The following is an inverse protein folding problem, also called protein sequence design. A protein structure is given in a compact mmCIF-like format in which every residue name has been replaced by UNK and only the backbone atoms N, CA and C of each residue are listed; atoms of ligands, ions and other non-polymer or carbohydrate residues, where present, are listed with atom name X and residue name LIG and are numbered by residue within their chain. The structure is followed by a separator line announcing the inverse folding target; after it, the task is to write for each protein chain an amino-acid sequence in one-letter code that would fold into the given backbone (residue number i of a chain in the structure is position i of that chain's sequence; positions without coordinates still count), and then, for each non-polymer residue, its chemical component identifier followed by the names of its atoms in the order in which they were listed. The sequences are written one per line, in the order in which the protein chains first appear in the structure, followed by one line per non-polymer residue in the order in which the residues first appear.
data_IF_717055680319
#
_entry.id   IF_717055680319
#
_cell.length_a   1.000
_cell.length_b   1.000
_cell.length_c   1.000
_cell.angle_alpha   90.00
_cell.angle_beta   90.00
_cell.angle_gamma   90.00
#
_symmetry.space_group_name_H-M   'P 1'
#
loop_
_entity.id
_entity.type
_entity.pdbx_description
1 polymer ?
#
# COMPACT_ATOMS: atom_id res chain seq x y z
N UNK A 1 -12.75 6.49 -6.65
CA UNK A 1 -12.36 7.95 -5.58
C UNK A 1 -12.92 8.86 -5.65
N UNK A 2 -12.94 9.62 -4.50
CA UNK A 2 -13.87 11.59 -4.87
C UNK A 2 -15.33 11.40 -5.34
N UNK A 3 -16.41 9.53 -4.88
CA UNK A 3 -17.67 10.36 -5.31
C UNK A 3 -17.21 8.97 -7.21
N UNK A 4 -16.37 9.03 -7.88
CA UNK A 4 -15.84 8.68 -9.34
C UNK A 4 -15.76 7.24 -9.06
N UNK A 5 -16.79 6.09 -9.87
CA UNK A 5 -16.64 4.75 -9.71
C UNK A 5 -17.10 4.40 -11.16
N UNK A 6 -16.31 3.51 -11.50
CA UNK A 6 -16.59 2.69 -12.95
C UNK A 6 -14.95 1.76 -13.42
N UNK A 7 -14.67 1.66 -14.43
CA UNK A 7 -13.94 1.27 -15.41
C UNK A 7 -13.11 2.39 -16.85
N UNK A 8 -12.24 1.77 -16.81
CA UNK A 8 -11.50 2.54 -17.88
C UNK A 8 -10.85 1.00 -18.59
N UNK A 9 -10.72 0.88 -19.52
CA UNK A 9 -10.07 -0.51 -20.12
C UNK A 9 -9.59 -0.27 -21.37
N UNK A 10 -8.27 0.16 -21.72
CA UNK A 10 -7.17 -0.02 -22.70
C UNK A 10 -6.57 -1.19 -23.47
N UNK A 11 -6.98 -0.91 -24.62
CA UNK A 11 -7.09 -2.43 -25.91
C UNK A 11 -5.73 -1.27 -26.83
N UNK A 12 -4.33 -2.21 -26.84
CA UNK A 12 -3.48 -2.13 -27.05
C UNK A 12 -3.61 -2.34 -28.92
N UNK A 13 -4.42 -3.36 -29.21
CA UNK A 13 -4.22 -3.78 -30.81
C UNK A 13 -5.68 -3.15 -31.31
N UNK A 14 -6.65 -2.54 -30.58
CA UNK A 14 -7.83 -2.02 -31.25
C UNK A 14 -7.38 -0.23 -31.12
N UNK A 15 -6.28 0.12 -30.59
CA UNK A 15 -6.12 1.37 -30.04
C UNK A 15 -6.88 2.19 -29.34
N UNK A 16 -7.66 1.82 -28.68
CA UNK A 16 -8.54 2.39 -28.28
C UNK A 16 -9.15 2.30 -25.99
N UNK A 17 -9.61 3.17 -25.59
CA UNK A 17 -9.50 3.47 -24.49
C UNK A 17 -11.47 3.21 -24.69
N UNK A 18 -11.95 2.16 -23.72
CA UNK A 18 -13.18 1.95 -23.24
C UNK A 18 -13.51 2.70 -22.07
N UNK A 19 -14.36 3.57 -21.87
CA UNK A 19 -14.59 4.57 -20.63
C UNK A 19 -16.04 3.95 -20.15
N UNK A 20 -16.00 3.56 -19.14
CA UNK A 20 -17.10 3.71 -18.42
C UNK A 20 -17.53 4.19 -16.81
N UNK A 21 -17.69 5.43 -16.70
CA UNK A 21 -17.15 6.07 -15.51
C UNK A 21 -19.05 6.94 -14.86
N UNK A 22 -19.20 6.52 -13.38
CA UNK A 22 -20.06 7.32 -12.85
C UNK A 22 -19.50 8.68 -12.17
N UNK A 23 -20.24 9.33 -11.59
CA UNK A 23 -19.75 10.35 -10.97
C UNK A 23 -18.73 11.54 -11.07
N UNK A 24 -18.94 11.33 -12.77
CA UNK A 24 -18.13 12.71 -13.41
C UNK A 24 -18.55 13.75 -13.32
N UNK A 25 -19.72 13.86 -13.29
CA UNK A 25 -20.64 15.33 -13.64
C UNK A 25 -20.90 15.11 -15.20
N UNK A 26 -20.49 14.62 -15.93
CA UNK A 26 -20.46 14.59 -17.40
C UNK A 26 -21.64 15.25 -17.76
N UNK A 27 -22.94 14.54 -17.31
CA UNK A 27 -24.12 14.99 -17.60
C UNK A 27 -24.40 16.57 -17.55
N UNK A 28 -23.93 17.14 -16.48
CA UNK A 28 -23.80 18.66 -16.32
C UNK A 28 -23.11 19.51 -17.04
N UNK A 29 -22.21 19.30 -17.23
CA UNK A 29 -20.76 19.70 -17.89
C UNK A 29 -20.44 19.17 -19.47
N UNK A 30 -20.74 18.26 -19.70
CA UNK A 30 -20.84 18.20 -21.38
C UNK A 30 -19.64 17.29 -21.37
N UNK A 31 -18.60 17.50 -20.93
CA UNK A 31 -16.93 16.56 -21.07
C UNK A 31 -16.45 16.79 -19.38
N UNK A 32 -15.11 16.08 -19.54
CA UNK A 32 -14.36 15.57 -18.23
C UNK A 32 -13.12 14.92 -18.76
N UNK A 33 -12.08 15.67 -17.97
CA UNK A 33 -10.70 14.99 -18.53
C UNK A 33 -10.26 13.46 -17.89
N UNK A 34 -9.36 13.02 -18.75
CA UNK A 34 -8.68 11.77 -18.12
C UNK A 34 -7.64 11.99 -18.39
N UNK A 35 -6.37 11.78 -18.06
CA UNK A 35 -5.21 12.47 -17.79
C UNK A 35 -4.13 10.79 -17.14
N UNK A 36 -3.61 10.38 -18.04
CA UNK A 36 -2.46 9.91 -17.90
C UNK A 36 -1.16 10.29 -17.26
N UNK A 37 -0.95 9.77 -15.78
CA UNK A 37 0.59 10.20 -15.23
C UNK A 37 1.20 9.37 -15.20
N UNK A 38 2.75 9.50 -14.54
CA UNK A 38 3.65 8.83 -14.52
C UNK A 38 3.96 8.10 -13.81
N UNK A 39 3.39 7.99 -12.47
CA UNK A 39 3.55 7.07 -11.45
C UNK A 39 2.07 5.93 -11.23
N UNK A 40 2.21 5.26 -10.54
CA UNK A 40 0.68 4.04 -10.01
C UNK A 40 0.46 4.95 -8.65
N UNK A 41 -1.10 4.39 -8.69
CA UNK A 41 -1.54 4.89 -7.15
C UNK A 41 -1.49 3.57 -6.47
N UNK A 42 -0.99 4.26 -5.28
CA UNK A 42 -0.40 3.41 -3.96
C UNK A 42 -1.62 3.32 -3.21
N UNK A 43 -2.48 2.56 -2.80
CA UNK A 43 -3.70 2.82 -2.67
C UNK A 43 -3.84 2.51 -0.74
N UNK A 44 -4.45 3.93 0.18
CA UNK A 44 -4.37 4.03 1.34
C UNK A 44 -2.91 4.14 2.08
N UNK A 45 -1.81 4.44 0.85
CA UNK A 45 -0.41 4.98 1.46
C UNK A 45 -0.71 6.39 1.81
N UNK A 46 -1.70 7.36 1.08
CA UNK A 46 -1.79 8.58 1.00
C UNK A 46 -2.77 9.30 0.92
N UNK A 47 -3.13 10.36 2.46
CA UNK A 47 -4.45 11.15 2.71
C UNK A 47 -5.05 11.29 1.25
N UNK A 48 -4.19 11.93 -0.04
CA UNK A 48 -4.52 12.68 -1.36
C UNK A 48 -4.11 11.63 -2.42
N UNK A 49 -4.38 10.62 -2.43
CA UNK A 49 -3.55 9.95 -3.59
C UNK A 49 -3.21 10.53 -4.98
N UNK A 50 -4.71 11.46 -5.35
CA UNK A 50 -4.27 11.34 -6.67
C UNK A 50 -3.53 12.91 -6.99
N UNK A 51 -3.03 13.47 -6.24
CA UNK A 51 -1.91 15.03 -6.49
C UNK A 51 -0.59 14.67 -7.40
N UNK A 52 -0.51 15.83 -7.43
CA UNK A 52 0.83 15.51 -8.42
C UNK A 52 1.75 15.09 -7.91
N UNK A 53 2.35 15.50 -6.50
CA UNK A 53 3.41 14.72 -5.89
C UNK A 53 3.58 13.12 -5.47
N UNK A 54 2.21 12.39 -5.49
CA UNK A 54 1.87 10.97 -5.55
C UNK A 54 2.00 10.55 -6.99
N UNK A 55 1.40 11.05 -7.85
CA UNK A 55 0.94 10.26 -9.51
C UNK A 55 1.99 10.87 -10.29
N UNK A 56 2.76 11.89 -9.88
CA UNK A 56 3.42 12.60 -10.97
C UNK A 56 3.03 13.47 -12.14
N UNK A 57 3.97 13.67 -13.14
CA UNK A 57 3.20 14.89 -14.22
C UNK A 57 2.75 14.26 -14.85
N UNK A 58 1.44 14.79 -15.86
CA UNK A 58 0.85 15.01 -16.84
C UNK A 58 1.62 14.05 -17.94
N UNK A 59 1.00 12.90 -18.56
CA UNK A 59 1.87 12.06 -19.72
C UNK A 59 1.27 12.31 -21.05
N UNK A 60 -0.16 11.83 -20.71
CA UNK A 60 -1.28 12.21 -21.66
C UNK A 60 -2.52 12.57 -21.47
N UNK A 61 -3.30 13.54 -22.43
CA UNK A 61 -4.83 13.94 -21.56
C UNK A 61 -5.85 13.82 -22.99
N UNK A 62 -7.17 12.95 -22.68
CA UNK A 62 -7.95 13.11 -23.43
C UNK A 62 -8.97 13.71 -22.95
N UNK A 63 -9.99 13.69 -24.13
CA UNK A 63 -11.48 14.20 -23.33
C UNK A 63 -12.25 13.36 -23.74
N UNK A 64 -13.32 13.36 -22.20
CA UNK A 64 -14.62 12.63 -22.91
C UNK A 64 -15.62 12.98 -22.19
N UNK A 65 -16.89 12.76 -23.75
CA UNK A 65 -17.80 13.75 -23.39
C UNK A 65 -19.30 12.94 -23.18
N UNK A 66 -18.93 11.49 -22.71
CA UNK A 66 -20.34 10.59 -22.29
C UNK A 66 -19.61 10.03 -20.85
N UNK A 67 -20.81 9.49 -20.27
CA UNK A 67 -20.31 8.37 -19.03
C UNK A 67 -19.72 7.13 -19.46
N UNK A 68 -20.07 7.10 -20.59
CA UNK A 68 -19.89 5.75 -21.65
C UNK A 68 -19.21 6.35 -22.75
N UNK A 69 -18.24 5.95 -23.06
CA UNK A 69 -17.34 6.08 -24.32
C UNK A 69 -16.36 5.28 -25.07
N UNK A 70 -16.08 5.32 -26.23
CA UNK A 70 -14.60 4.79 -26.68
C UNK A 70 -14.26 5.69 -27.54
N UNK A 71 -12.78 5.81 -26.59
CA UNK A 71 -12.17 7.51 -27.47
C UNK A 71 -10.57 6.35 -27.99
N UNK A 72 -10.37 7.04 -29.12
CA UNK A 72 -8.99 6.48 -30.01
C UNK A 72 -7.98 7.01 -29.31
N UNK A 73 -6.56 6.20 -29.03
CA UNK A 73 -5.79 6.33 -27.85
C UNK A 73 -4.30 5.63 -28.71
N UNK A 74 -4.41 5.91 -30.35
CA UNK A 74 -3.03 5.13 -30.54
C UNK A 74 -1.86 6.44 -30.52
N UNK A 75 -2.15 7.94 -30.53
CA UNK A 75 -1.35 8.71 -30.11
C UNK A 75 -0.89 8.51 -29.40
N UNK A 76 -1.67 7.91 -27.99
CA UNK A 76 -1.37 7.91 -26.45
C UNK A 76 -0.13 6.87 -26.56
N UNK A 77 -0.62 5.40 -27.52
CA UNK A 77 0.23 4.36 -26.78
C UNK A 77 1.68 4.61 -28.02
N UNK A 78 1.70 5.06 -29.31
CA UNK A 78 2.67 5.73 -29.93
C UNK A 78 4.02 6.55 -28.72
N UNK A 79 3.56 6.93 -27.96
CA UNK A 79 4.58 8.13 -27.31
C UNK A 79 4.61 6.84 -25.64
N UNK A 80 3.75 6.24 -25.79
CA UNK A 80 4.05 5.53 -24.09
C UNK A 80 3.45 3.89 -24.59
N UNK A 81 3.96 3.49 -25.12
CA UNK A 81 3.62 2.09 -25.21
C UNK A 81 3.07 0.75 -24.33
N UNK A 82 3.58 1.45 -22.83
CA UNK A 82 3.74 0.50 -21.68
C UNK A 82 3.00 1.42 -21.01
N UNK A 83 1.86 1.51 -20.39
CA UNK A 83 0.71 1.76 -20.08
C UNK A 83 1.22 0.80 -18.31
N UNK A 84 1.80 -0.05 -17.99
CA UNK A 84 1.75 -0.50 -17.07
C UNK A 84 2.25 0.17 -15.36
N UNK A 85 2.28 0.13 -14.57
CA UNK A 85 2.82 0.77 -13.43
C UNK A 85 2.59 2.68 -13.70
N UNK A 86 1.22 3.06 -14.05
CA UNK A 86 0.74 4.45 -14.21
C UNK A 86 -0.18 4.66 -14.08
N UNK A 87 -1.32 5.83 -13.12
CA UNK A 87 -2.16 5.84 -13.41
C UNK A 87 -2.98 6.89 -14.09
N UNK A 88 -4.14 6.86 -14.17
CA UNK A 88 -5.23 7.65 -14.92
C UNK A 88 -6.31 8.34 -13.55
N UNK A 89 -5.97 9.62 -14.06
CA UNK A 89 -6.31 10.75 -13.15
C UNK A 89 -7.61 11.09 -14.05
N UNK A 90 -8.95 10.57 -12.83
CA UNK A 90 -10.55 11.77 -13.42
C UNK A 90 -10.25 13.11 -13.04
N UNK A 91 -10.23 13.91 -13.72
CA UNK A 91 -10.84 15.64 -13.20
C UNK A 91 -12.07 15.83 -13.50
N UNK A 92 -12.95 15.79 -12.35
CA UNK A 92 -14.70 16.12 -12.70
C UNK A 92 -14.32 17.28 -13.22
N UNK A 93 -15.81 17.81 -13.41
CA UNK A 93 -16.33 19.23 -14.26
C UNK A 93 -16.28 19.95 -12.53
N UNK A 94 -16.12 19.54 -11.53
CA UNK A 94 -16.39 20.16 -10.29
C UNK A 94 -14.65 20.48 -9.77
N UNK A 95 -13.95 19.84 -10.91
CA UNK A 95 -12.17 19.89 -10.41
C UNK A 95 -11.92 19.08 -9.09
N UNK A 96 -12.56 18.02 -8.84
CA UNK A 96 -12.40 16.80 -7.91
C UNK A 96 -11.73 16.10 -8.71
N UNK A 97 -10.35 15.75 -7.82
CA UNK A 97 -9.62 14.25 -8.73
C UNK A 97 -9.80 13.18 -8.39
N UNK A 98 -10.20 12.29 -9.27
CA UNK A 98 -10.13 10.96 -8.52
C UNK A 98 -9.34 10.03 -10.00
N UNK A 99 -8.68 8.85 -8.98
CA UNK A 99 -6.89 8.42 -9.57
C UNK A 99 -7.50 7.02 -9.59
N UNK A 100 -6.91 6.19 -10.17
CA UNK A 100 -6.51 4.83 -10.40
C UNK A 100 -5.03 4.13 -10.83
N UNK A 101 -4.34 3.30 -10.44
CA UNK A 101 -3.50 2.80 -11.20
C UNK A 101 -4.10 2.00 -12.66
N UNK A 102 -3.12 1.91 -13.71
CA UNK A 102 -3.53 1.38 -14.63
C UNK A 102 -2.64 -0.32 -14.39
N UNK A 103 -3.98 -1.26 -14.24
CA UNK A 103 -3.16 -2.51 -14.15
C UNK A 103 -3.60 -3.15 -15.60
N UNK A 104 -1.93 -4.23 -15.44
CA UNK A 104 -2.21 -4.76 -17.15
C UNK A 104 -2.80 -6.62 -17.12
N UNK A 105 -3.57 -6.83 -18.06
CA UNK A 105 -4.70 -7.81 -17.59
C UNK A 105 -3.53 -9.10 -17.70
N UNK A 106 -2.93 -8.77 -17.72
CA UNK A 106 -1.32 -10.26 -17.85
C UNK A 106 -0.75 -10.12 -16.75
N UNK A 107 0.00 -11.27 -16.28
CA UNK A 107 0.71 -11.27 -15.11
C UNK A 107 2.08 -10.42 -14.56
N UNK A 108 1.64 -9.61 -13.61
CA UNK A 108 3.15 -8.93 -13.43
C UNK A 108 4.25 -9.37 -12.72
N UNK A 109 5.26 -9.25 -12.67
CA UNK A 109 6.56 -9.53 -12.12
C UNK A 109 6.91 -8.50 -11.40
N UNK A 110 6.98 -8.46 -10.17
CA UNK A 110 7.59 -7.44 -9.49
C UNK A 110 8.75 -7.72 -8.65
N UNK A 111 10.23 -6.78 -8.72
CA UNK A 111 11.50 -6.98 -7.61
C UNK A 111 11.45 -6.22 -7.13
N UNK A 112 12.11 -5.92 -6.36
CA UNK A 112 12.45 -4.86 -5.10
C UNK A 112 13.99 -5.03 -4.83
N UNK A 113 14.60 -3.91 -4.87
CA UNK A 113 15.59 -4.01 -4.11
C UNK A 113 16.08 -2.79 -3.09
N UNK A 114 16.52 -2.87 -1.95
CA UNK A 114 16.38 -1.61 -0.89
C UNK A 114 17.61 -1.22 -0.18
N UNK A 115 17.77 -0.09 -0.42
CA UNK A 115 19.07 0.72 -0.05
C UNK A 115 18.72 1.31 1.33
N UNK A 116 20.07 1.33 1.97
CA UNK A 116 19.83 1.41 3.48
C UNK A 116 21.15 2.46 4.19
N UNK A 117 21.49 3.44 3.02
CA UNK A 117 22.94 4.12 3.49
C UNK A 117 22.79 5.11 3.13
N UNK A 118 24.07 5.80 2.80
CA UNK A 118 23.66 7.68 2.16
C UNK A 118 22.83 7.74 1.42
N UNK A 119 22.60 6.90 0.25
CA UNK A 119 21.09 7.03 -0.32
C UNK A 119 20.21 5.58 0.03
N UNK A 120 18.70 5.80 0.56
CA UNK A 120 18.22 5.21 1.28
C UNK A 120 16.94 5.20 0.61
N UNK A 121 15.80 3.96 0.56
CA UNK A 121 14.47 3.72 -0.21
C UNK A 121 14.23 2.68 -1.35
N UNK A 122 13.68 2.35 -1.65
CA UNK A 122 13.52 1.31 -2.58
C UNK A 122 13.31 1.54 -4.21
N UNK A 123 13.67 0.76 -4.44
CA UNK A 123 13.57 0.38 -6.01
C UNK A 123 13.18 -0.71 -6.71
N UNK A 124 11.58 -0.96 -7.64
CA UNK A 124 11.30 -1.19 -7.99
C UNK A 124 11.17 -2.09 -9.44
N UNK A 125 11.40 -3.40 -10.24
CA UNK A 125 11.31 -3.56 -11.20
C UNK A 125 10.47 -4.39 -11.89
N UNK A 126 9.19 -3.70 -12.80
CA UNK A 126 8.02 -4.26 -12.88
C UNK A 126 8.34 -4.78 -14.35
N UNK A 127 7.70 -5.97 -14.77
CA UNK A 127 7.83 -6.28 -15.85
C UNK A 127 6.57 -7.46 -15.88
N UNK A 128 6.08 -7.19 -17.07
CA UNK A 128 4.63 -8.32 -18.11
C UNK A 128 4.87 -9.80 -18.16
N UNK A 129 4.89 -10.43 -17.90
CA UNK A 129 4.75 -11.96 -18.65
C UNK A 129 4.73 -12.08 -19.69
N UNK A 130 6.11 -12.35 -20.65
CA UNK A 130 6.17 -12.54 -21.83
C UNK A 130 6.73 -11.08 -22.42
N UNK A 131 7.10 -9.96 -21.69
CA UNK A 131 7.53 -8.69 -21.95
C UNK A 131 8.87 -8.77 -22.21
N UNK A 132 10.30 -8.14 -22.63
CA UNK A 132 10.85 -7.91 -22.61
C UNK A 132 11.51 -6.71 -21.89
N UNK A 133 10.63 -6.08 -21.88
CA UNK A 133 10.86 -4.44 -21.12
C UNK A 133 10.15 -4.55 -19.72
N UNK A 134 10.78 -3.69 -18.82
CA UNK A 134 10.43 -3.76 -17.53
C UNK A 134 10.38 -1.94 -17.51
N UNK A 135 9.26 -1.76 -16.57
CA UNK A 135 9.34 -0.12 -15.67
C UNK A 135 10.05 -0.55 -14.37
N UNK A 136 11.33 0.45 -14.21
CA UNK A 136 11.59 0.69 -13.40
C UNK A 136 11.24 2.04 -12.04
N UNK A 137 10.07 1.60 -10.87
CA UNK A 137 10.22 3.17 -9.87
C UNK A 137 10.85 3.37 -8.86
N UNK A 138 10.54 4.09 -8.40
CA UNK A 138 12.05 4.11 -7.44
C UNK A 138 11.33 5.69 -5.84
N UNK A 139 12.03 5.37 -5.23
CA UNK A 139 11.61 6.87 -4.09
C UNK A 139 12.83 6.87 -3.36
N UNK A 140 13.70 6.75 -3.63
CA UNK A 140 14.86 7.31 -3.27
C UNK A 140 15.51 8.42 -2.78
N UNK A 141 16.16 8.74 -1.38
CA UNK A 141 16.48 9.79 -0.56
C UNK A 141 17.77 9.92 -0.41
N UNK A 142 18.44 11.16 -0.07
CA UNK A 142 19.39 11.16 0.46
C UNK A 142 19.93 11.30 1.71
N UNK A 143 20.43 10.67 2.30
CA UNK A 143 20.70 10.98 4.20
C UNK A 143 21.70 11.73 4.39
N UNK A 144 22.07 12.32 3.51
CA UNK A 144 23.55 13.52 3.80
C UNK A 144 23.28 14.33 4.29
N UNK A 145 23.79 14.81 5.97
CA UNK A 145 23.38 16.13 6.29
C UNK A 145 24.26 17.19 5.58
N UNK A 146 25.38 17.13 5.15
CA UNK A 146 26.47 18.02 4.61
C UNK A 146 25.82 18.26 2.93
N UNK A 147 25.72 19.82 3.19
CA UNK A 147 25.28 20.62 1.55
C UNK A 147 25.48 19.93 0.38
N UNK A 148 26.10 18.68 0.43
CA UNK A 148 26.11 18.25 -1.10
C UNK A 148 24.84 17.31 -1.18
N UNK A 149 23.77 17.73 -1.29
CA UNK A 149 22.54 16.61 -1.96
C UNK A 149 22.92 16.26 -3.07
N UNK A 150 23.02 14.98 -3.45
CA UNK A 150 22.71 14.39 -4.78
C UNK A 150 21.74 14.58 -5.59
N UNK A 151 21.69 15.71 -6.57
CA UNK A 151 20.26 15.74 -6.93
C UNK A 151 19.84 14.52 -7.65
N UNK A 152 20.72 13.61 -8.12
CA UNK A 152 20.37 12.57 -8.89
C UNK A 152 21.04 11.43 -8.64
N UNK A 153 21.58 10.33 -9.09
CA UNK A 153 22.44 8.80 -9.55
C UNK A 153 22.10 7.78 -10.27
N UNK A 154 23.09 7.81 -10.95
CA UNK A 154 23.73 6.39 -12.02
C UNK A 154 23.03 5.44 -11.26
N UNK A 155 22.01 4.91 -12.12
CA UNK A 155 21.46 3.36 -11.58
C UNK A 155 22.28 2.47 -12.19
N UNK A 156 22.81 1.28 -12.01
CA UNK A 156 23.40 -0.32 -12.59
C UNK A 156 22.76 -1.14 -12.30
N UNK A 157 22.71 -2.40 -12.96
CA UNK A 157 22.34 -3.70 -12.85
C UNK A 157 23.45 -4.54 -12.99
N UNK A 158 23.65 -5.45 -11.85
CA UNK A 158 24.70 -6.92 -12.47
C UNK A 158 23.75 -8.42 -12.49
N UNK A 159 24.47 -9.01 -13.07
CA UNK A 159 24.00 -10.30 -13.63
C UNK A 159 25.16 -11.22 -12.16
N UNK A 160 25.93 -10.56 -11.65
CA UNK A 160 26.80 -11.46 -10.93
C UNK A 160 26.59 -12.86 -9.94
N UNK A 161 27.40 -13.97 -10.12
CA UNK A 161 27.31 -14.77 -9.14
C UNK A 161 27.55 -14.47 -7.65
N UNK A 162 27.81 -13.72 -7.46
CA UNK A 162 28.58 -13.19 -6.04
C UNK A 162 27.46 -13.45 -4.70
N UNK A 163 27.66 -13.99 -4.00
CA UNK A 163 27.04 -14.32 -2.48
C UNK A 163 26.26 -13.02 -1.75
N UNK A 164 26.97 -11.85 -1.73
CA UNK A 164 26.61 -10.70 -1.13
C UNK A 164 26.96 -9.62 -2.05
N UNK A 165 26.24 -8.28 -1.59
CA UNK A 165 26.88 -6.88 -1.73
C UNK A 165 28.33 -7.07 -1.84
N UNK A 166 28.59 -7.48 -0.20
CA UNK A 166 29.91 -7.40 0.02
C UNK A 166 31.16 -7.81 -0.80
N UNK A 167 31.00 -8.99 -1.42
CA UNK A 167 31.32 -9.92 -1.93
C UNK A 167 31.51 -9.61 -3.75
N UNK A 168 30.44 -8.89 -3.88
CA UNK A 168 30.59 -8.05 -5.08
C UNK A 168 31.42 -7.02 -5.21
N UNK A 169 31.03 -6.21 -4.18
CA UNK A 169 31.83 -4.80 -4.08
C UNK A 169 33.60 -4.84 -3.93
N UNK A 170 33.67 -6.02 -3.40
CA UNK A 170 35.48 -6.08 -3.31
C UNK A 170 35.99 -6.45 -4.48
N UNK A 171 35.36 -7.00 -5.33
CA UNK A 171 35.43 -7.59 -6.67
C UNK A 171 35.12 -7.40 -7.95
N UNK A 172 34.40 -5.56 -7.86
CA UNK A 172 33.80 -5.48 -8.67
C UNK A 172 34.39 -5.16 -10.06
N UNK A 173 34.15 -5.34 -10.76
CA UNK A 173 34.82 -4.86 -12.01
C UNK A 173 33.38 -4.30 -13.25
N UNK A 174 33.70 -2.60 -12.65
CA UNK A 174 32.86 -1.69 -13.18
C UNK A 174 32.07 -1.92 -14.92
N UNK A 175 33.10 -2.42 -15.71
CA UNK A 175 32.51 -2.93 -16.95
C UNK A 175 32.02 -3.94 -17.54
N UNK A 176 31.34 -4.52 -16.58
CA UNK A 176 30.29 -5.98 -16.20
C UNK A 176 28.75 -5.02 -15.97
N UNK A 177 28.79 -4.02 -16.09
CA UNK A 177 27.63 -3.31 -15.38
C UNK A 177 26.55 -3.12 -16.25
N UNK A 178 25.46 -3.19 -16.43
CA UNK A 178 24.52 -2.40 -17.53
C UNK A 178 24.05 -1.15 -16.64
N UNK A 179 24.17 0.08 -17.52
CA UNK A 179 23.90 1.27 -17.04
C UNK A 179 22.29 1.17 -17.40
N UNK A 180 21.66 1.80 -16.73
CA UNK A 180 20.05 1.89 -16.51
C UNK A 180 19.68 3.22 -17.25
N UNK A 181 20.11 3.87 -16.64
CA UNK A 181 20.13 5.35 -16.50
C UNK A 181 20.27 6.26 -15.42
N UNK A 182 19.59 7.84 -15.14
CA UNK A 182 19.64 8.19 -13.67
C UNK A 182 18.30 8.41 -13.15
N UNK A 183 18.20 8.42 -11.45
CA UNK A 183 17.59 8.50 -10.77
C UNK A 183 17.56 9.95 -10.21
N UNK A 184 16.18 10.29 -9.59
CA UNK A 184 16.24 11.52 -8.99
C UNK A 184 16.11 11.39 -7.25
N UNK A 185 16.81 11.47 -6.70
CA UNK A 185 17.39 11.67 -5.12
C UNK A 185 16.23 12.91 -4.63
N UNK A 186 15.56 12.47 -3.81
CA UNK A 186 14.80 13.61 -3.01
C UNK A 186 15.73 13.47 -1.57
N UNK A 187 14.78 14.04 -0.40
CA UNK A 187 15.30 14.26 0.92
C UNK A 187 13.98 13.68 1.87
N UNK A 188 14.68 13.40 3.56
CA UNK A 188 13.38 12.95 3.85
C UNK A 188 12.65 14.04 4.20
N UNK A 189 11.95 15.40 4.04
CA UNK A 189 11.26 16.10 3.90
C UNK A 189 10.73 16.69 2.68
N UNK A 190 11.60 15.96 1.68
CA UNK A 190 10.66 16.51 0.45
C UNK A 190 11.17 15.04 -0.47
N UNK A 191 10.01 14.40 -0.60
CA UNK A 191 10.43 12.56 -1.50
C UNK A 191 10.54 12.89 -2.79
N UNK A 192 10.81 12.30 -3.25
CA UNK A 192 11.38 12.51 -4.84
C UNK A 192 10.78 10.97 -5.56
N UNK A 193 10.30 11.07 -6.69
CA UNK A 193 9.94 9.17 -6.94
C UNK A 193 10.85 9.29 -8.75
N UNK A 194 11.26 8.47 -8.73
CA UNK A 194 11.88 8.59 -10.04
C UNK A 194 11.04 6.83 -11.15
N UNK A 195 10.93 7.44 -12.42
CA UNK A 195 10.72 6.59 -13.55
C UNK A 195 11.43 6.16 -14.68
N UNK A 196 11.96 4.69 -14.83
CA UNK A 196 12.81 4.69 -16.10
C UNK A 196 12.26 3.43 -17.05
N UNK A 197 11.58 3.76 -17.94
CA UNK A 197 11.47 2.46 -19.00
C UNK A 197 12.96 1.56 -19.73
N UNK A 198 12.81 0.16 -19.33
CA UNK A 198 13.90 -0.73 -19.60
C UNK A 198 13.82 -1.48 -20.30
N UNK A 199 14.28 -1.08 -21.41
CA UNK A 199 13.74 -1.95 -22.88
C UNK A 199 13.96 -3.62 -22.80
N UNK A 200 14.65 -3.85 -22.14
CA UNK A 200 14.93 -5.39 -22.03
C UNK A 200 15.80 -5.85 -20.64
N UNK A 201 15.07 -6.04 -19.50
CA UNK A 201 15.11 -6.85 -18.65
C UNK A 201 15.29 -8.27 -18.01
N UNK A 202 16.19 -8.87 -17.75
CA UNK A 202 16.26 -10.33 -17.38
C UNK A 202 16.96 -10.56 -16.63
N UNK A 203 15.59 -11.51 -15.85
CA UNK A 203 15.12 -12.17 -14.17
C UNK A 203 16.50 -12.51 -13.85
N UNK A 204 17.72 -12.94 -14.47
CA UNK A 204 19.25 -13.41 -13.91
C UNK A 204 19.91 -12.50 -13.36
N UNK A 205 19.49 -11.32 -13.28
CA UNK A 205 20.04 -9.87 -12.58
C UNK A 205 19.72 -10.13 -11.04
N UNK A 206 20.32 -9.75 -10.50
CA UNK A 206 20.88 -10.00 -9.46
C UNK A 206 21.07 -8.85 -7.83
N UNK A 207 21.57 -7.77 -8.50
CA UNK A 207 21.90 -6.90 -7.95
C UNK A 207 21.75 -5.33 -8.27
N UNK A 208 21.27 -4.53 -7.58
CA UNK A 208 21.48 -2.70 -8.25
C UNK A 208 22.46 -2.04 -7.63
N UNK A 209 22.92 -1.99 -8.14
CA UNK A 209 24.34 -0.43 -7.75
C UNK A 209 23.93 0.51 -8.42
N UNK A 210 24.35 1.62 -7.22
CA UNK A 210 24.60 3.00 -7.74
C UNK A 210 25.76 3.95 -6.95
N UNK A 211 26.25 4.79 -8.34
CA UNK A 211 27.36 5.54 -8.39
C UNK A 211 27.56 6.27 -7.45
N UNK A 212 28.02 6.66 -6.50
CA UNK A 212 28.49 8.27 -5.65
C UNK A 212 29.71 8.58 -5.48
N UNK A 213 29.81 9.27 -6.01
CA UNK A 213 30.76 10.18 -6.66
C UNK A 213 32.12 9.04 -7.10
N UNK A 214 32.99 8.50 -6.39
CA UNK A 214 33.62 7.26 -6.75
C UNK A 214 33.78 5.68 -6.25
N UNK A 215 32.69 5.66 -5.10
CA UNK A 215 32.35 4.54 -4.70
C UNK A 215 30.91 4.00 -5.08
N UNK A 216 30.82 2.84 -4.95
CA UNK A 216 29.42 2.22 -5.73
C UNK A 216 28.63 1.52 -4.55
N UNK A 217 27.48 1.98 -4.01
CA UNK A 217 26.85 1.36 -3.19
C UNK A 217 25.64 -0.27 -3.53
N UNK A 218 25.56 -0.98 -3.18
CA UNK A 218 24.90 -2.12 -4.02
C UNK A 218 23.46 -2.62 -3.17
N UNK A 219 22.61 -3.01 -3.82
CA UNK A 219 21.39 -3.85 -2.88
C UNK A 219 20.82 -5.11 -4.21
N UNK A 220 20.97 -5.76 -3.15
CA UNK A 220 19.97 -7.10 -3.58
C UNK A 220 18.54 -7.27 -4.35
N UNK A 221 18.72 -7.20 -6.00
CA UNK A 221 16.98 -7.47 -6.84
C UNK A 221 16.54 -8.54 -6.04
N UNK A 222 15.29 -8.61 -4.97
CA UNK A 222 14.68 -9.95 -5.12
C UNK A 222 12.89 -10.22 -5.48
N UNK A 223 12.62 -11.18 -5.56
CA UNK A 223 10.96 -11.05 -5.99
C UNK A 223 10.49 -10.34 -4.92
N UNK A 224 9.53 -9.79 -5.36
CA UNK A 224 8.51 -9.27 -4.25
C UNK A 224 7.16 -10.18 -4.34
N UNK A 225 7.28 -11.18 -3.27
CA UNK A 225 6.13 -11.86 -3.11
C UNK A 225 5.14 -11.50 -2.85
N UNK A 226 3.34 -11.92 -3.50
CA UNK A 226 2.27 -11.33 -2.99
C UNK A 226 2.54 -11.46 -1.51
N UNK A 227 1.35 -10.61 -1.07
CA UNK A 227 1.39 -10.71 0.53
C UNK A 227 -0.44 -11.19 0.80
N UNK A 228 -0.14 -12.31 1.44
CA UNK A 228 -1.41 -13.16 1.32
C UNK A 228 -1.77 -13.01 3.75
N UNK A 229 -2.67 -12.63 3.94
CA UNK A 229 -2.69 -12.67 5.90
C UNK A 229 -4.34 -12.74 6.07
N UNK A 230 -4.31 -13.14 7.00
CA UNK A 230 -5.63 -13.31 7.84
C UNK A 230 -5.55 -13.35 9.14
N UNK A 231 -7.00 -12.92 9.35
CA UNK A 231 -7.26 -12.99 10.96
C UNK A 231 -8.11 -14.27 11.22
N UNK A 232 -7.77 -15.16 12.14
CA UNK A 232 -8.45 -16.80 11.63
C UNK A 232 -9.66 -16.52 13.24
N UNK A 233 -10.87 -16.69 12.88
CA UNK A 233 -11.93 -16.60 14.28
C UNK A 233 -12.03 -17.86 14.85
N UNK A 234 -12.13 -17.81 15.94
CA UNK A 234 -12.78 -19.50 16.79
C UNK A 234 -12.59 -18.31 17.76
N UNK A 235 -14.11 -17.79 18.15
CA UNK A 235 -14.42 -17.10 19.43
C UNK A 235 -15.65 -16.94 20.10
N UNK A 236 -16.19 -17.20 20.99
CA UNK A 236 -17.79 -17.13 21.16
C UNK A 236 -18.65 -17.64 20.45
N UNK A 237 -18.37 -19.21 19.84
CA UNK A 237 -18.94 -19.99 18.42
C UNK A 237 -18.79 -19.42 17.15
N UNK A 238 -18.22 -18.13 16.92
CA UNK A 238 -18.06 -18.14 15.94
C UNK A 238 -16.68 -18.22 14.90
N UNK A 239 -16.87 -19.09 13.96
CA UNK A 239 -15.53 -19.85 13.22
C UNK A 239 -15.41 -19.42 12.04
N UNK A 240 -14.06 -19.38 11.53
CA UNK A 240 -13.46 -18.87 10.08
C UNK A 240 -12.61 -17.96 9.79
N UNK A 241 -12.45 -17.01 8.88
CA UNK A 241 -11.51 -16.43 8.67
C UNK A 241 -11.63 -15.07 8.05
N UNK A 242 -11.03 -13.84 7.87
CA UNK A 242 -10.92 -13.21 6.84
C UNK A 242 -9.72 -13.25 6.36
N UNK A 243 -9.74 -12.89 4.99
CA UNK A 243 -8.26 -13.20 4.43
C UNK A 243 -8.27 -12.13 3.54
N UNK A 244 -6.89 -11.50 3.69
CA UNK A 244 -6.29 -10.10 2.76
C UNK A 244 -5.62 -10.60 1.84
N UNK A 245 -5.63 -9.68 0.52
CA UNK A 245 -4.47 -10.77 -0.64
C UNK A 245 -3.94 -9.28 -1.27
N UNK A 246 -2.82 -9.29 -1.46
CA UNK A 246 -2.51 -8.12 -2.02
C UNK A 246 -1.25 -8.26 -2.99
N UNK A 247 -1.46 -8.12 -4.66
CA UNK A 247 -0.24 -9.07 -5.41
C UNK A 247 0.97 -8.06 -4.76
N UNK A 248 1.31 -6.55 -4.97
CA UNK A 248 2.16 -5.85 -4.55
C UNK A 248 1.55 -4.21 -4.16
N UNK A 249 2.72 -3.47 -3.69
CA UNK A 249 1.84 -1.99 -2.90
C UNK A 249 1.22 -1.02 -4.11
N UNK A 250 1.16 -1.32 -5.02
CA UNK A 250 0.60 -0.60 -6.29
C UNK A 250 -0.38 -1.32 -6.95
N UNK A 251 -1.16 -2.46 -6.36
CA UNK A 251 -2.06 -3.21 -6.90
C UNK A 251 -3.69 -2.85 -5.83
N UNK A 252 -4.66 -3.30 -5.43
CA UNK A 252 -5.46 -3.31 -4.71
C UNK A 252 -5.66 -4.71 -3.88
N UNK A 253 -5.99 -4.42 -2.56
CA UNK A 253 -6.28 -5.67 -1.61
C UNK A 253 -7.52 -6.38 -2.14
N UNK A 254 -7.07 -7.61 -2.33
CA UNK A 254 -8.47 -8.98 -2.41
C UNK A 254 -8.66 -8.57 -0.80
N UNK A 255 -10.66 -8.76 -0.10
CA UNK A 255 -10.60 -9.05 0.99
C UNK A 255 -11.74 -10.06 1.13
N UNK A 256 -11.04 -11.35 1.00
CA UNK A 256 -12.01 -12.63 1.58
C UNK A 256 -12.97 -12.95 2.84
N UNK A 257 -14.11 -13.01 3.15
CA UNK A 257 -14.64 -13.60 3.93
C UNK A 257 -15.16 -14.95 4.34
N UNK A 258 -14.94 -15.34 5.28
CA UNK A 258 -15.51 -16.66 5.31
C UNK A 258 -15.98 -17.23 6.85
N UNK A 259 -16.96 -17.05 7.06
CA UNK A 259 -17.64 -17.08 8.54
C UNK A 259 -18.86 -17.43 8.87
N UNK A 260 -18.83 -18.24 10.02
CA UNK A 260 -19.85 -19.10 10.18
C UNK A 260 -20.61 -19.11 11.51
N UNK A 261 -21.81 -19.19 12.29
CA UNK A 261 -22.41 -19.49 12.98
C UNK A 261 -22.10 -17.80 13.91
N UNK A 262 -22.66 -17.10 12.55
CA UNK A 262 -23.15 -15.91 13.09
C UNK A 262 -24.10 -15.87 14.51
N UNK A 263 -25.04 -16.16 13.81
CA UNK A 263 -26.47 -16.33 14.36
C UNK A 263 -27.04 -14.54 14.61
N UNK A 264 -26.89 -14.11 13.71
CA UNK A 264 -27.32 -12.81 13.43
C UNK A 264 -27.14 -11.80 14.35
N UNK A 265 -25.85 -12.26 15.47
CA UNK A 265 -25.31 -11.36 16.43
C UNK A 265 -23.79 -10.18 16.21
N UNK A 266 -23.80 -10.56 14.98
CA UNK A 266 -22.70 -9.92 14.22
C UNK A 266 -23.19 -8.31 13.08
N UNK A 267 -22.80 -7.30 13.37
CA UNK A 267 -23.36 -6.56 12.14
C UNK A 267 -21.89 -5.65 11.75
N UNK A 268 -21.40 -4.52 12.26
CA UNK A 268 -19.68 -3.36 11.89
C UNK A 268 -18.77 -4.86 12.71
N UNK A 269 -17.72 -4.55 11.48
CA UNK A 269 -16.62 -5.09 11.80
C UNK A 269 -15.25 -3.91 10.83
N UNK A 270 -14.30 -3.94 11.61
CA UNK A 270 -13.18 -2.82 11.30
C UNK A 270 -11.91 -3.60 11.68
N UNK A 271 -10.63 -2.94 11.13
CA UNK A 271 -9.34 -3.01 11.42
C UNK A 271 -9.51 -2.06 12.55
N UNK A 272 -8.49 -2.52 13.83
CA UNK A 272 -8.05 -1.95 15.21
C UNK A 272 -6.68 -1.73 15.58
N UNK A 273 -6.20 -1.14 16.09
CA UNK A 273 -4.88 -0.38 16.00
C UNK A 273 -3.54 -1.57 16.57
N UNK A 274 -4.50 -2.27 17.32
CA UNK A 274 -3.67 -2.94 17.67
C UNK A 274 -3.54 -4.66 17.61
N UNK A 275 -2.46 -5.55 17.76
CA UNK A 275 -2.75 -7.04 17.99
C UNK A 275 -3.57 -7.41 19.19
N UNK A 276 -4.82 -8.37 19.23
CA UNK A 276 -5.16 -9.41 20.32
C UNK A 276 -4.08 -9.58 21.41
N UNK A 277 -4.22 -9.31 22.96
CA UNK A 277 -3.27 -9.64 23.83
C UNK A 277 -2.95 -11.27 24.04
N UNK A 278 -1.67 -11.70 24.02
CA UNK A 278 -1.10 -12.79 24.63
C UNK A 278 -1.88 -13.23 26.14
N UNK A 279 -3.16 -13.95 25.63
CA UNK A 279 -3.57 -14.91 26.66
C UNK A 279 -3.98 -13.71 28.42
N UNK A 280 -3.37 -12.93 28.65
CA UNK A 280 -3.28 -12.06 29.89
C UNK A 280 -4.89 -11.52 30.35
N UNK A 281 -5.32 -11.29 29.11
CA UNK A 281 -6.75 -10.54 28.69
C UNK A 281 -7.78 -11.74 29.52
N UNK A 282 -8.83 -11.73 30.78
CA UNK A 282 -9.86 -12.32 30.69
C UNK A 282 -10.63 -12.57 29.55
N UNK A 283 -11.40 -13.59 28.56
CA UNK A 283 -11.82 -13.68 27.04
C UNK A 283 -12.78 -12.40 27.11
N UNK A 284 -13.69 -12.29 28.31
CA UNK A 284 -14.93 -11.28 27.71
C UNK A 284 -13.29 -9.55 27.77
N UNK A 285 -12.52 -9.26 28.03
CA UNK A 285 -11.88 -8.12 27.75
C UNK A 285 -10.90 -8.12 26.57
N UNK A 286 -10.89 -9.55 25.78
CA UNK A 286 -9.61 -9.50 24.65
C UNK A 286 -9.91 -8.31 23.72
N UNK A 287 -10.92 -7.78 23.39
CA UNK A 287 -11.68 -7.07 22.21
C UNK A 287 -11.90 -5.47 22.39
N UNK A 288 -11.88 -5.22 24.23
CA UNK A 288 -11.69 -3.98 24.37
C UNK A 288 -11.05 -3.29 23.96
N UNK A 289 -11.30 -1.64 24.25
CA UNK A 289 -10.60 -0.62 23.79
C UNK A 289 -9.64 -0.43 23.95
N UNK A 290 -9.18 -1.09 25.68
CA UNK A 290 -7.80 -0.91 26.35
C UNK A 290 -6.86 -1.99 25.71
N UNK A 291 -7.26 -2.92 24.90
CA UNK A 291 -6.32 -3.57 24.51
C UNK A 291 -6.45 -3.78 22.93
N UNK A 292 -7.26 -3.27 22.19
CA UNK A 292 -6.86 -3.18 20.59
C UNK A 292 -7.21 -2.17 19.79
N UNK A 293 -7.23 -1.25 21.23
CA UNK A 293 -7.28 0.15 20.50
C UNK A 293 -8.49 0.37 20.15
N UNK A 294 -8.50 1.83 19.25
CA UNK A 294 -9.72 2.44 18.53
C UNK A 294 -9.41 2.01 17.11
N UNK A 295 -10.24 2.24 16.00
CA UNK A 295 -10.44 1.81 14.94
C UNK A 295 -8.64 2.57 13.72
N UNK A 296 -8.57 1.69 13.03
CA UNK A 296 -7.46 2.09 12.33
C UNK A 296 -7.34 3.15 11.17
N UNK A 297 -7.25 4.61 11.45
CA UNK A 297 -7.13 5.67 10.90
C UNK A 297 -6.16 6.66 10.90
N UNK A 298 -4.92 6.03 10.03
CA UNK A 298 -3.99 6.94 9.66
C UNK A 298 -4.07 7.94 9.00
N UNK A 299 -5.36 8.59 8.70
CA UNK A 299 -5.44 9.98 8.00
C UNK A 299 -6.63 11.03 8.78
N UNK A 300 -6.82 10.46 9.98
CA UNK A 300 -8.65 11.37 10.81
C UNK A 300 -8.90 11.56 10.37
N UNK A 301 -9.60 10.84 9.22
CA UNK A 301 -10.94 10.71 8.66
C UNK A 301 -11.70 11.04 9.15
N UNK A 302 -12.67 12.08 9.24
CA UNK A 302 -13.56 12.40 10.26
C UNK A 302 -15.27 11.81 10.29
N UNK A 303 -15.10 10.92 11.42
CA UNK A 303 -15.97 9.71 11.77
C UNK A 303 -17.43 10.79 12.17
N UNK A 304 -17.49 12.25 12.54
CA UNK A 304 -18.93 12.62 12.84
C UNK A 304 -19.74 12.48 11.63
N UNK A 305 -21.30 12.35 12.20
CA UNK A 305 -22.76 11.23 11.36
C UNK A 305 -22.88 12.91 10.56
N UNK A 306 -22.55 13.93 10.72
CA UNK A 306 -22.75 14.61 9.68
C UNK A 306 -21.64 14.92 8.29
N UNK A 307 -20.74 14.01 8.46
CA UNK A 307 -19.53 13.85 7.50
C UNK A 307 -19.44 13.36 6.93
N UNK A 308 -19.12 11.96 7.90
CA UNK A 308 -18.92 10.92 7.65
C UNK A 308 -20.41 9.73 6.45
N UNK A 309 -19.88 9.80 5.50
CA UNK A 309 -21.49 9.49 4.57
C UNK A 309 -21.47 7.96 5.37
N UNK A 310 -23.13 7.54 5.47
CA UNK A 310 -23.73 6.56 5.30
C UNK A 310 -23.23 5.02 4.28
N UNK A 311 -23.27 4.11 4.78
CA UNK A 311 -23.04 3.11 3.97
C UNK A 311 -24.37 2.20 3.44
N UNK A 312 -24.61 1.74 2.67
CA UNK A 312 -23.50 1.79 1.09
C UNK A 312 -24.01 3.05 0.64
N UNK A 313 -22.98 3.64 0.07
CA UNK A 313 -23.46 5.04 -0.71
C UNK A 313 -21.51 6.16 -0.74
N UNK A 314 -20.84 5.61 -1.12
CA UNK A 314 -19.89 6.34 -1.35
C UNK A 314 -18.28 5.50 -1.22
N UNK A 315 -17.26 6.47 -1.97
CA UNK A 315 -16.04 5.50 -2.55
C UNK A 315 -15.30 5.67 -1.60
N UNK A 316 -14.62 3.83 -1.28
CA UNK A 316 -13.24 3.92 -0.19
C UNK A 316 -12.18 4.59 0.25
N UNK A 317 -12.50 6.23 -0.09
CA UNK A 317 -11.56 7.13 0.26
C UNK A 317 -12.61 8.04 1.18
N UNK A 318 -13.35 7.82 1.45
CA UNK A 318 -13.88 8.88 2.61
C UNK A 318 -14.38 7.95 3.58
N UNK A 319 -13.94 6.91 3.96
CA UNK A 319 -13.96 6.06 5.44
C UNK A 319 -12.77 5.61 6.03
N UNK A 320 -12.42 5.60 6.94
CA UNK A 320 -11.52 5.15 7.84
C UNK A 320 -10.91 4.09 6.98
N UNK A 321 -9.15 3.75 7.06
CA UNK A 321 -8.21 2.62 6.37
C UNK A 321 -9.00 1.36 7.04
N UNK A 322 -9.48 1.24 8.47
CA UNK A 322 -10.02 0.24 9.48
C UNK A 322 -11.26 -0.03 9.00
N UNK A 323 -12.41 0.69 8.41
CA UNK A 323 -14.15 0.61 8.30
C UNK A 323 -13.66 -0.37 7.50
N UNK A 324 -14.46 -1.42 7.24
CA UNK A 324 -14.53 -2.65 6.53
C UNK A 324 -15.72 -2.83 5.79
N UNK A 325 -16.84 -2.46 7.11
CA UNK A 325 -18.47 -2.47 7.13
C UNK A 325 -18.87 -1.62 5.89
N UNK A 326 -18.36 0.13 5.95
CA UNK A 326 -18.95 1.11 5.26
C UNK A 326 -18.53 0.71 3.78
N UNK A 327 -17.29 -0.20 3.62
CA UNK A 327 -17.19 -0.27 2.43
C UNK A 327 -17.84 -1.35 1.68
N UNK A 328 -17.82 -2.54 2.46
CA UNK A 328 -18.30 -4.37 1.61
C UNK A 328 -19.67 -4.53 2.25
N UNK A 329 -20.46 -3.68 3.19
CA UNK A 329 -21.42 -4.07 3.55
C UNK A 329 -21.24 -4.64 5.04
N UNK A 330 -21.98 -4.13 6.05
CA UNK A 330 -22.24 -4.75 7.68
C UNK A 330 -22.63 -6.81 7.39
N UNK A 331 -22.51 -7.26 7.77
CA UNK A 331 -22.88 -8.53 8.55
C UNK A 331 -24.20 -8.89 9.36
N UNK A 332 -24.89 -7.48 9.62
CA UNK A 332 -25.95 -7.83 9.97
C UNK A 332 -26.81 -8.75 9.14
N UNK A 333 -27.95 -9.34 10.41
CA UNK A 333 -28.88 -10.49 10.17
C UNK A 333 -28.13 -11.72 9.02
N UNK A 334 -27.29 -11.92 9.31
CA UNK A 334 -26.03 -13.60 8.90
C UNK A 334 -25.82 -14.22 9.98
N UNK A 335 -26.44 -15.43 9.27
CA UNK A 335 -25.98 -16.54 10.19
C UNK A 335 -24.71 -17.17 9.16
N UNK A 336 -24.44 -16.78 8.28
CA UNK A 336 -23.05 -17.44 7.60
C UNK A 336 -22.66 -16.51 6.81
N UNK A 337 -21.61 -16.31 6.13
CA UNK A 337 -21.02 -15.04 5.48
C UNK A 337 -19.77 -15.66 4.50
N UNK A 338 -19.82 -15.71 3.36
CA UNK A 338 -19.12 -15.98 2.47
C UNK A 338 -18.58 -15.04 0.92
N UNK A 339 -17.97 -13.85 1.12
CA UNK A 339 -17.98 -13.10 0.24
C UNK A 339 -16.15 -12.86 -0.56
N UNK A 340 -16.22 -12.48 -1.53
CA UNK A 340 -14.73 -11.69 -1.55
C UNK A 340 -15.18 -9.98 -2.26
N UNK A 341 -14.30 -9.07 -1.61
CA UNK A 341 -14.33 -7.94 -2.39
C UNK A 341 -12.53 -7.24 -2.55
N UNK A 342 -13.04 -6.44 -3.72
CA UNK A 342 -11.73 -5.61 -3.85
C UNK A 342 -11.38 -4.30 -3.03
N UNK A 343 -10.57 -4.17 -2.53
CA UNK A 343 -10.68 -2.68 -1.73
C UNK A 343 -9.60 -2.03 -2.41
N UNK A 344 -9.64 -0.79 -2.37
CA UNK A 344 -8.90 0.43 -3.06
C UNK A 344 -8.37 1.79 -1.89
N UNK A 345 -7.99 0.89 -0.36
CA UNK A 345 -7.74 1.77 0.20
C UNK A 345 -7.54 1.00 1.31
N UNK A 346 -6.69 -0.01 1.20
CA UNK A 346 -6.57 -0.82 2.41
C UNK A 346 -5.19 -1.73 2.28
N UNK A 347 -4.37 -1.18 2.42
CA UNK A 347 -2.75 -1.42 1.66
C UNK A 347 -2.26 -2.57 3.19
N UNK A 348 -1.57 -3.84 2.75
CA UNK A 348 -1.06 -4.56 3.81
C UNK A 348 0.49 -4.49 3.35
N UNK A 349 1.08 -3.83 2.08
CA UNK A 349 2.33 -3.11 2.41
C UNK A 349 2.62 -1.84 2.98
N UNK A 350 3.92 -1.64 3.51
CA UNK A 350 4.13 -0.19 4.02
C UNK A 350 3.83 0.26 5.19
N UNK A 351 4.01 1.27 5.49
CA UNK A 351 3.60 1.94 6.51
C UNK A 351 2.09 1.70 7.10
N UNK A 352 1.38 2.24 6.16
CA UNK A 352 -0.32 1.92 6.62
C UNK A 352 -0.88 0.63 6.57
N UNK A 353 0.26 -0.87 6.54
CA UNK A 353 -0.31 -1.65 6.40
C UNK A 353 -1.39 -2.08 7.64
N UNK A 354 -2.21 -3.23 7.32
CA UNK A 354 -2.84 -3.80 8.36
C UNK A 354 -2.59 -5.47 8.88
N UNK A 355 -1.19 -5.79 8.84
CA UNK A 355 -0.72 -6.85 9.10
C UNK A 355 -0.03 -6.72 10.49
N UNK A 356 -0.56 -7.45 11.32
CA UNK A 356 -0.03 -7.51 12.33
C UNK A 356 -0.95 -6.73 13.81
N UNK A 357 -2.18 -5.68 12.99
CA UNK A 357 -2.91 -5.12 13.75
C UNK A 357 -4.04 -6.42 14.37
N UNK A 358 -5.44 -5.80 14.52
CA UNK A 358 -6.38 -7.04 14.80
C UNK A 358 -7.77 -6.71 14.07
N UNK A 359 -8.72 -7.61 13.94
CA UNK A 359 -10.06 -7.16 13.16
C UNK A 359 -10.79 -7.56 14.11
N UNK A 360 -11.89 -6.27 14.83
CA UNK A 360 -13.07 -6.62 15.71
C UNK A 360 -14.15 -6.86 14.90
N UNK A 361 -14.84 -7.24 15.12
CA UNK A 361 -16.41 -8.05 14.44
C UNK A 361 -17.19 -7.13 15.80
N UNK A 362 -18.64 -5.96 15.95
CA UNK A 362 -18.90 -5.61 16.41
C UNK A 362 -21.02 -6.85 16.49
N UNK A 363 -21.20 -6.28 17.96
CA UNK A 363 -22.94 -6.42 18.25
C UNK A 363 -23.39 -5.30 16.81
N UNK A 364 -24.88 -5.74 16.39
CA UNK A 364 -25.46 -4.38 15.58
C UNK A 364 -25.51 -3.20 16.29
N UNK A 365 -25.32 -3.54 17.67
CA UNK A 365 -25.54 -1.83 18.98
C UNK A 365 -24.28 -1.30 18.62
N UNK A 366 -23.49 -2.06 18.17
CA UNK A 366 -21.76 -1.66 17.80
C UNK A 366 -21.08 -2.26 18.99
N UNK A 367 -21.50 -2.67 19.99
CA UNK A 367 -20.30 -3.38 21.00
C UNK A 367 -19.46 -4.45 20.49
N UNK A 368 -18.00 -4.64 20.69
CA UNK A 368 -17.16 -4.98 20.58
C UNK A 368 -17.68 -6.71 20.63
N UNK A 369 -17.69 -7.69 19.81
CA UNK A 369 -18.24 -8.87 19.97
C UNK A 369 -16.96 -9.60 20.00
N UNK A 370 -16.49 -9.97 19.07
CA UNK A 370 -15.14 -11.15 18.67
C UNK A 370 -14.11 -10.83 18.07
N UNK A 371 -12.99 -11.03 18.45
CA UNK A 371 -11.77 -10.16 17.22
C UNK A 371 -10.71 -10.88 17.36
N UNK A 372 -9.74 -10.65 16.31
CA UNK A 372 -9.02 -11.92 16.17
C UNK A 372 -7.62 -10.66 15.71
N UNK A 373 -6.18 -11.35 15.83
CA UNK A 373 -4.94 -10.23 15.15
C UNK A 373 -5.16 -10.97 14.17
N UNK A 374 -4.67 -9.91 13.22
CA UNK A 374 -3.87 -10.31 11.40
C UNK A 374 -2.61 -10.91 11.67
N UNK A 375 -2.97 -12.05 11.25
CA UNK A 375 -1.42 -12.55 11.22
C UNK A 375 -0.12 -11.90 10.08
N UNK A 376 0.74 -12.84 9.65
CA UNK A 376 1.86 -12.31 8.97
C UNK A 376 1.76 -13.20 7.77
N UNK A 377 2.54 -13.42 6.76
CA UNK A 377 2.39 -13.76 5.51
C UNK A 377 3.04 -14.74 5.71
N UNK A 378 4.28 -15.57 7.10
CA UNK A 378 5.26 -16.27 7.26
C UNK A 378 5.54 -16.51 8.69
N UNK A 379 6.71 -17.31 8.87
CA UNK A 379 7.07 -17.04 10.27
C UNK A 379 7.74 -15.59 10.62
N UNK A 380 7.76 -14.82 11.70
CA UNK A 380 8.07 -14.12 12.57
C UNK A 380 8.88 -14.40 13.39
N UNK A 381 10.48 -13.19 13.94
CA UNK A 381 10.74 -12.84 14.52
C UNK A 381 10.30 -11.79 15.32
N UNK A 382 10.00 -12.15 16.85
CA UNK A 382 9.63 -10.47 17.73
C UNK A 382 10.84 -10.04 18.48
N UNK A 383 11.05 -9.24 18.65
CA UNK A 383 12.27 -8.52 19.38
C UNK A 383 11.51 -7.47 20.71
N UNK A 384 11.67 -7.99 21.80
CA UNK A 384 10.80 -7.13 22.85
C UNK A 384 11.79 -6.39 23.88
N UNK A 385 11.57 -4.97 23.43
CA UNK A 385 12.22 -4.29 24.81
C UNK A 385 11.22 -4.04 25.84
N UNK A 386 11.91 -4.12 26.61
CA UNK A 386 10.96 -3.43 28.56
C UNK A 386 11.61 -2.36 28.88
N UNK A 387 10.76 -1.37 29.59
CA UNK A 387 10.95 -0.66 29.71
C UNK A 387 10.52 -0.16 31.08
N UNK A 388 11.26 -0.10 32.09
CA UNK A 388 11.35 -0.08 33.94
C UNK A 388 10.97 1.32 34.70
N UNK A 389 11.53 2.66 33.73
CA UNK A 389 11.55 3.74 34.70
C UNK A 389 12.16 4.55 33.52
N UNK A 390 11.78 6.21 33.52
CA UNK A 390 10.57 6.59 34.35
C UNK A 390 9.18 6.36 33.75
N UNK A 391 9.53 5.77 32.10
CA UNK A 391 8.13 5.07 31.30
C UNK A 391 8.24 3.75 31.72
N UNK A 392 6.99 3.15 31.80
CA UNK A 392 6.86 1.58 31.96
C UNK A 392 6.07 1.00 30.64
N UNK A 393 6.80 -0.33 30.71
CA UNK A 393 5.78 -0.99 29.44
C UNK A 393 6.94 -1.73 28.85
N UNK A 394 6.27 -2.30 27.44
CA UNK A 394 7.01 -2.89 26.51
C UNK A 394 7.05 -2.38 24.61
N UNK A 395 7.60 -2.62 24.27
CA UNK A 395 7.51 -2.24 22.68
C UNK A 395 8.35 -3.24 21.99
N UNK A 396 7.28 -3.91 20.88
CA UNK A 396 7.64 -5.27 20.15
C UNK A 396 7.91 -4.81 18.90
N UNK A 397 8.88 -5.65 18.29
CA UNK A 397 9.38 -5.19 16.92
C UNK A 397 9.12 -6.63 15.86
N UNK A 398 8.00 -6.95 15.38
CA UNK A 398 8.12 -8.17 14.02
C UNK A 398 8.69 -7.98 12.79
N UNK A 399 9.16 -9.29 12.38
CA UNK A 399 9.62 -8.96 11.17
C UNK A 399 9.84 -10.25 10.60
N UNK A 400 9.67 -10.74 9.26
CA UNK A 400 9.16 -12.23 8.68
C UNK A 400 10.82 -12.60 9.04
N UNK A 401 11.16 -13.85 9.59
CA UNK A 401 12.49 -14.56 9.90
C UNK A 401 13.32 -14.86 8.42
N UNK A 402 12.40 -15.06 7.09
CA UNK A 402 13.28 -15.44 6.17
C UNK A 402 13.42 -14.09 5.03
N UNK A 403 12.75 -13.32 5.76
CA UNK A 403 12.87 -11.77 5.18
C UNK A 403 13.51 -10.70 5.84
N UNK A 404 14.63 -10.34 5.95
CA UNK A 404 15.52 -9.66 7.20
C UNK A 404 14.75 -7.84 6.12
N UNK A 405 14.62 -8.18 4.48
CA UNK A 405 13.84 -7.05 3.97
C UNK A 405 12.55 -6.67 4.23
N UNK A 406 11.65 -7.34 4.70
CA UNK A 406 10.53 -7.41 4.98
C UNK A 406 10.00 -6.16 5.76
N UNK A 407 8.63 -5.46 6.22
CA UNK A 407 8.01 -4.56 6.56
C UNK A 407 8.24 -4.82 8.27
N UNK A 408 9.06 -4.17 9.00
CA UNK A 408 8.77 -4.44 10.56
C UNK A 408 7.27 -3.96 11.52
N UNK A 409 7.13 -4.48 11.58
CA UNK A 409 6.00 -4.13 12.64
C UNK A 409 6.23 -3.67 14.00
N UNK A 410 6.35 -2.34 14.37
CA UNK A 410 6.32 -1.89 15.92
C UNK A 410 5.51 -1.57 16.32
N UNK A 411 5.20 -2.40 17.71
CA UNK A 411 3.71 -1.95 18.73
C UNK A 411 4.11 -1.49 20.05
N UNK A 412 3.62 -0.68 20.69
CA UNK A 412 4.39 -0.04 21.91
C UNK A 412 2.74 -0.08 22.82
N UNK A 413 3.38 -0.47 23.96
CA UNK A 413 2.21 -0.53 25.28
C UNK A 413 3.21 0.15 26.33
N UNK A 414 3.49 1.50 26.42
CA UNK A 414 3.66 1.84 27.31
C UNK A 414 3.23 3.12 28.30
N UNK A 415 3.21 3.13 29.75
CA UNK A 415 2.76 4.12 30.51
C UNK A 415 3.47 5.37 31.40
N UNK A 416 3.63 6.04 31.74
CA UNK A 416 4.22 6.50 33.56
C UNK A 416 4.10 5.80 34.76
N UNK A 417 5.25 5.44 35.02
CA UNK A 417 5.20 4.81 35.88
C UNK A 417 5.09 5.49 37.42
N UNK A 418 4.66 6.99 36.99
CA UNK A 418 4.22 7.49 38.33
C UNK A 418 2.88 7.78 38.26
N UNK A 419 1.32 7.46 38.55
CA UNK A 419 0.20 7.47 38.47
C UNK A 419 -0.16 9.04 38.40
N UNK A 420 0.59 9.82 38.80
CA UNK A 420 0.24 11.18 38.56
C UNK A 420 0.28 12.10 37.26
N UNK A 421 1.05 11.38 36.43
CA UNK A 421 1.77 11.86 35.79
C UNK A 421 0.66 12.06 34.45
N UNK A 422 0.34 13.02 33.42
CA UNK A 422 -0.66 13.03 32.55
C UNK A 422 -0.54 12.12 31.17
N UNK A 423 -1.15 11.20 30.98
CA UNK A 423 -0.59 10.69 29.68
C UNK A 423 -0.94 11.98 28.21
N UNK A 424 0.14 11.50 27.37
CA UNK A 424 0.72 12.61 26.07
C UNK A 424 -0.74 12.03 25.44
N UNK A 425 -1.78 13.21 25.19
CA UNK A 425 -2.71 12.74 24.54
C UNK A 425 -2.71 12.69 23.33
N UNK A 426 -1.28 12.83 22.53
CA UNK A 426 -0.89 12.58 21.51
C UNK A 426 -0.12 11.52 20.98
N UNK A 427 -0.71 10.53 20.40
CA UNK A 427 0.04 9.10 19.94
C UNK A 427 0.88 9.47 18.69
N UNK A 428 2.32 9.70 19.28
CA UNK A 428 3.18 10.06 18.52
C UNK A 428 3.82 9.27 17.27
N UNK A 429 2.66 9.49 16.38
CA UNK A 429 3.06 8.21 15.37
C UNK A 429 4.26 9.21 14.39
N UNK A 430 5.11 9.07 15.04
CA UNK A 430 6.47 9.47 14.05
C UNK A 430 6.29 8.51 12.31
N UNK A 431 6.26 9.92 11.81
CA UNK A 431 5.93 10.28 10.31
C UNK A 431 6.98 9.05 9.55
#
# INVERSE_FOLDING_TARGET
MAGVTGSVRFDSVQQTATVNLSGTGVETCGSFNLTLTEFPVMYGHQAQPCVQAHVGQSVFMFSVNASVSVVNISQMLQQTPNLEARSLLVETCNNTKACAGVIAESKVTTWQARFFSVVAGNIYIRQILGQPSATLLSNLISLNNNNSSYANVSIFISQSSAASCEALLGSLNPNSLIYLGQLMLGTPLEPVKSRLEIPSFDAGVRFALFKLSSEYTCAEIRPLEPKEVSALIDMRGVKGYILFYQVSPFDPTTVSLNLTNLNRRVGPYHVHLFPTPDIRSPSESTCSNDNVGGHWNPFDVDTRPSVYPPPPGSTHDHYEIGDLSSRHGSLSNRDDVQASFTDWNLPIFGKNSIVGRSVVLHEPDSTRFICSSIGYPGEVITARAIFQSPVVGTVLFTQLKENPYSDVSVFLDLSYGRPNTSATQTPLAHS
#
